data_IF_770063645169
#
_entry.id   IF_770063645169
#
_cell.length_a   1.000
_cell.length_b   1.000
_cell.length_c   1.000
_cell.angle_alpha   90.00
_cell.angle_beta   90.00
_cell.angle_gamma   90.00
#
_symmetry.space_group_name_H-M   'P 1'
#
loop_
_entity.id
_entity.type
_entity.pdbx_description
1 polymer ?
#
# COMPACT_ATOMS: atom_id res chain seq x y z
N UNK A 1 14.47 -1.34 1.44
CA UNK A 1 13.33 -0.87 0.50
C UNK A 1 14.16 1.14 0.98
N UNK A 2 13.36 1.75 -0.01
CA UNK A 2 13.17 3.28 -0.25
C UNK A 2 11.72 3.76 0.19
N UNK A 3 11.23 4.28 1.07
CA UNK A 3 9.92 4.37 1.72
C UNK A 3 9.44 5.69 0.51
N UNK A 4 8.65 5.87 -0.14
CA UNK A 4 8.29 7.22 -0.90
C UNK A 4 7.46 8.16 0.37
N UNK A 5 8.23 9.17 0.30
CA UNK A 5 8.18 10.41 1.25
C UNK A 5 6.21 10.73 0.78
N UNK A 6 5.56 10.67 1.41
CA UNK A 6 4.02 11.82 1.59
C UNK A 6 4.20 13.08 2.39
N UNK A 7 3.03 13.91 2.38
CA UNK A 7 2.85 14.97 3.32
C UNK A 7 3.61 14.86 5.07
N UNK A 8 3.54 13.63 5.81
CA UNK A 8 3.87 13.34 7.12
C UNK A 8 4.06 11.80 6.93
N UNK A 9 5.13 10.94 7.71
CA UNK A 9 5.10 10.23 7.74
C UNK A 9 5.89 9.88 9.38
N UNK A 10 5.43 9.10 10.00
CA UNK A 10 6.49 7.75 10.67
C UNK A 10 6.95 7.19 10.28
N UNK A 11 8.04 6.98 10.61
CA UNK A 11 9.37 6.51 10.07
C UNK A 11 10.37 5.68 11.04
N UNK A 12 10.14 4.43 11.51
CA UNK A 12 10.79 3.58 12.52
C UNK A 12 11.61 2.60 12.19
N UNK A 13 12.82 2.28 13.02
CA UNK A 13 13.41 1.00 12.87
C UNK A 13 12.81 -0.30 13.14
N UNK A 14 12.47 -1.63 12.79
CA UNK A 14 12.13 -2.55 12.82
C UNK A 14 12.37 -3.45 14.57
N UNK A 15 13.78 -3.42 13.91
CA UNK A 15 14.58 -4.02 15.00
C UNK A 15 14.67 -2.98 16.87
N UNK A 16 14.49 -1.85 16.73
CA UNK A 16 14.31 -1.08 17.56
C UNK A 16 12.66 -1.10 18.24
N UNK A 17 12.18 -1.12 17.29
CA UNK A 17 10.64 -1.41 17.84
C UNK A 17 10.32 -2.32 18.06
N UNK A 18 11.01 -3.65 17.73
CA UNK A 18 10.59 -5.09 18.22
C UNK A 18 11.24 -5.05 19.67
N UNK A 19 12.66 -4.73 19.87
CA UNK A 19 13.62 -4.64 21.06
C UNK A 19 12.60 -4.09 22.40
N UNK A 20 11.69 -2.90 22.17
CA UNK A 20 10.99 -1.86 23.05
C UNK A 20 9.93 -2.02 23.25
N UNK A 21 9.13 -3.02 22.41
CA UNK A 21 7.68 -3.50 22.03
C UNK A 21 7.46 -4.93 22.39
N UNK A 22 8.08 -6.25 22.73
CA UNK A 22 8.12 -7.17 22.29
C UNK A 22 6.17 -8.22 22.40
N UNK A 23 6.61 -8.29 21.12
CA UNK A 23 4.81 -8.85 20.90
C UNK A 23 4.12 -8.03 20.17
N UNK A 24 3.97 -6.93 20.18
CA UNK A 24 3.25 -5.77 20.08
C UNK A 24 3.50 -5.05 18.80
N UNK A 25 4.54 -5.87 18.09
CA UNK A 25 4.89 -4.56 16.52
C UNK A 25 3.42 -5.62 15.56
N UNK A 26 3.08 -6.73 16.20
CA UNK A 26 2.15 -7.07 15.08
C UNK A 26 0.88 -6.15 15.19
N UNK A 27 -0.06 -6.04 16.66
CA UNK A 27 -0.45 -5.59 17.01
C UNK A 27 -0.66 -3.84 16.41
N UNK A 28 0.61 -3.64 16.42
CA UNK A 28 0.83 -2.11 16.08
C UNK A 28 0.55 -2.26 14.88
N UNK A 29 1.00 -2.85 13.61
CA UNK A 29 1.29 -3.00 12.23
C UNK A 29 -0.73 -3.17 11.76
N UNK A 30 -1.10 -3.76 12.98
CA UNK A 30 -2.50 -4.07 12.57
C UNK A 30 -3.70 -3.19 12.49
N UNK A 31 -3.16 -2.54 13.89
CA UNK A 31 -4.27 -1.13 14.06
C UNK A 31 -4.39 -0.04 12.67
N UNK A 32 -2.88 -0.47 12.07
CA UNK A 32 -2.69 1.00 10.85
C UNK A 32 -2.67 0.51 9.64
N UNK A 33 -3.71 0.71 9.22
CA UNK A 33 -3.80 1.03 7.68
C UNK A 33 -2.74 1.73 6.60
N UNK A 34 -2.01 2.57 6.95
CA UNK A 34 -1.17 3.26 6.52
C UNK A 34 0.65 2.55 6.86
N UNK A 35 0.38 1.44 7.36
CA UNK A 35 1.68 0.71 7.73
C UNK A 35 2.20 -0.07 6.74
N UNK A 36 3.29 0.09 6.50
CA UNK A 36 4.19 -0.39 5.42
C UNK A 36 5.88 -0.84 5.89
N UNK A 37 6.58 -2.51 6.14
CA UNK A 37 7.43 -2.45 6.56
C UNK A 37 8.70 -3.43 5.62
N UNK A 38 9.89 -3.47 5.69
CA UNK A 38 10.66 -3.97 4.99
C UNK A 38 11.75 -4.86 6.56
N UNK A 39 12.75 -5.74 6.25
CA UNK A 39 13.50 -5.98 7.66
C UNK A 39 14.41 -4.87 8.40
N UNK A 40 14.11 -3.68 7.77
CA UNK A 40 14.88 -2.49 8.30
C UNK A 40 14.15 -1.49 8.90
N UNK A 41 13.12 -0.99 8.43
CA UNK A 41 12.52 0.22 8.29
C UNK A 41 11.01 -0.20 8.13
N UNK A 42 9.99 0.41 9.12
CA UNK A 42 8.93 0.66 8.78
C UNK A 42 8.12 2.25 8.57
N UNK A 43 6.73 2.37 8.25
CA UNK A 43 6.77 3.86 7.68
C UNK A 43 4.65 3.40 7.79
N UNK A 44 4.23 4.86 8.60
CA UNK A 44 2.86 5.08 9.00
C UNK A 44 2.53 6.21 8.42
N UNK A 45 1.90 6.38 7.39
CA UNK A 45 2.00 7.53 6.69
C UNK A 45 0.69 8.54 6.81
N UNK A 46 0.75 10.14 7.17
CA UNK A 46 -0.68 10.56 7.42
C UNK A 46 -0.59 12.20 6.35
N UNK A 47 -1.93 11.95 6.66
CA UNK A 47 -2.57 13.24 6.05
C UNK A 47 -2.35 14.22 7.09
N UNK A 48 -2.01 14.01 8.56
CA UNK A 48 -2.30 15.29 9.32
C UNK A 48 -0.67 15.14 10.04
N UNK A 49 -0.09 16.43 9.96
CA UNK A 49 1.36 16.79 10.77
C UNK A 49 1.15 16.47 12.44
N UNK A 50 -0.25 16.60 12.33
CA UNK A 50 -0.42 16.68 14.33
C UNK A 50 -0.36 15.01 14.99
N UNK A 51 -1.23 14.28 13.70
CA UNK A 51 -1.65 12.96 14.01
C UNK A 51 -0.26 11.98 13.93
N UNK A 52 0.51 12.63 13.23
CA UNK A 52 1.65 12.01 13.28
C UNK A 52 3.11 12.26 14.43
N UNK A 53 2.62 13.52 15.24
CA UNK A 53 3.50 13.86 16.39
C UNK A 53 2.75 13.23 16.90
N UNK A 54 1.58 13.17 17.42
CA UNK A 54 0.80 12.11 18.24
C UNK A 54 1.36 10.72 18.53
N UNK A 55 1.16 9.99 17.08
CA UNK A 55 2.06 8.84 17.09
C UNK A 55 3.26 8.76 17.65
N UNK A 56 4.17 9.96 16.78
CA UNK A 56 5.90 9.99 18.04
C UNK A 56 5.86 10.02 18.98
N UNK A 57 4.93 10.85 19.60
CA UNK A 57 5.07 10.69 21.37
C UNK A 57 4.90 9.91 22.12
N UNK A 58 3.88 8.97 21.65
CA UNK A 58 3.47 7.65 22.26
C UNK A 58 4.71 6.65 22.11
N UNK A 59 5.50 6.61 20.87
CA UNK A 59 6.49 5.61 20.85
C UNK A 59 7.95 6.07 21.71
N UNK A 60 8.50 4.71 21.78
CA UNK A 60 9.85 4.80 22.59
C UNK A 60 10.78 5.65 22.28
N UNK A 61 11.27 6.76 22.87
CA UNK A 61 12.28 7.32 22.25
C UNK A 61 13.23 6.62 21.10
N UNK A 62 13.70 7.04 19.93
CA UNK A 62 14.58 7.06 19.48
C UNK A 62 14.38 5.80 18.74
N UNK A 63 13.00 5.23 18.38
CA UNK A 63 12.55 3.92 17.95
C UNK A 63 11.72 4.37 16.39
N UNK A 64 11.29 5.54 16.05
CA UNK A 64 11.09 6.22 15.36
C UNK A 64 11.35 7.89 14.97
N UNK A 65 11.02 8.77 13.72
CA UNK A 65 10.95 9.98 13.70
C UNK A 65 9.82 10.43 12.56
N UNK A 66 9.64 11.67 12.82
CA UNK A 66 8.37 12.43 11.59
C UNK A 66 9.44 12.56 10.87
N UNK A 67 9.11 12.22 9.38
CA UNK A 67 9.60 12.41 8.08
C UNK A 67 8.27 12.98 7.29
N UNK A 68 9.13 14.16 6.95
CA UNK A 68 8.50 15.28 5.96
C UNK A 68 8.82 15.37 4.68
N UNK A 69 8.70 16.06 3.31
CA UNK A 69 9.10 16.03 2.38
C UNK A 69 10.39 16.79 2.46
N UNK A 70 10.58 18.33 2.87
CA UNK A 70 11.20 19.07 3.23
C UNK A 70 11.86 19.30 4.79
N UNK A 71 11.55 18.53 5.65
CA UNK A 71 11.68 18.69 6.91
C UNK A 71 13.42 17.57 7.05
N UNK A 72 13.88 17.84 8.85
CA UNK A 72 15.35 17.29 8.79
C UNK A 72 15.09 15.52 8.62
N UNK A 73 15.94 14.56 8.58
CA UNK A 73 16.03 13.32 9.03
C UNK A 73 17.03 13.00 10.07
N UNK A 74 16.72 12.52 10.86
CA UNK A 74 17.90 11.52 11.65
C UNK A 74 18.96 10.80 10.83
N UNK A 75 19.86 10.57 11.46
CA UNK A 75 21.53 10.31 10.58
C UNK A 75 21.71 8.66 10.34
N UNK A 76 20.36 7.91 11.24
CA UNK A 76 20.21 6.74 10.67
C UNK A 76 19.29 6.76 8.81
N UNK A 77 18.54 7.58 8.87
CA UNK A 77 18.10 7.95 7.56
C UNK A 77 18.67 8.79 6.76
N UNK A 78 19.16 8.09 5.39
CA UNK A 78 18.92 8.76 4.17
C UNK A 78 18.02 9.29 3.41
N UNK A 79 18.03 10.82 2.75
CA UNK A 79 17.24 11.05 1.89
C UNK A 79 17.46 11.11 0.72
N UNK A 80 16.74 11.53 -0.48
CA UNK A 80 17.06 11.50 -2.24
C UNK A 80 15.69 11.31 -2.74
N UNK A 81 16.34 11.78 -4.09
CA UNK A 81 15.44 11.39 -4.99
C UNK A 81 15.74 9.66 -5.80
N UNK A 82 14.51 9.09 -6.13
CA UNK A 82 14.52 7.80 -6.65
C UNK A 82 13.52 7.81 -7.69
N UNK A 83 13.71 6.95 -8.77
CA UNK A 83 12.38 7.03 -10.39
C UNK A 83 11.43 8.22 -9.82
N UNK A 84 12.28 9.63 -9.80
CA UNK A 84 11.51 10.97 -9.57
C UNK A 84 10.84 11.31 -8.35
N UNK A 85 10.97 10.17 -7.21
CA UNK A 85 9.98 10.23 -5.91
C UNK A 85 11.26 10.70 -5.10
N UNK A 86 10.58 11.58 -4.06
CA UNK A 86 11.17 11.55 -2.66
C UNK A 86 10.78 10.85 -2.09
N UNK A 87 12.27 9.81 -1.58
CA UNK A 87 12.07 8.86 0.01
C UNK A 87 13.17 8.64 0.47
N UNK A 88 12.98 8.23 1.75
CA UNK A 88 13.90 7.57 2.62
C UNK A 88 14.61 6.40 2.68
N UNK A 89 15.49 6.00 2.87
CA UNK A 89 15.78 4.62 3.31
C UNK A 89 17.29 4.13 4.37
N UNK A 90 17.39 3.60 4.92
CA UNK A 90 18.04 3.09 5.96
C UNK A 90 19.66 3.54 5.53
N UNK A 91 20.30 4.21 6.57
CA UNK A 91 21.82 5.30 6.12
C UNK A 91 23.13 4.44 5.64
N UNK A 92 22.83 2.90 6.03
CA UNK A 92 23.91 2.01 5.71
C UNK A 92 23.35 1.04 4.65
N UNK A 93 22.53 1.30 4.27
CA UNK A 93 21.63 0.52 2.24
C UNK A 93 21.62 1.06 1.67
N UNK A 94 22.16 0.73 0.74
CA UNK A 94 21.48 1.16 -0.56
C UNK A 94 20.30 1.49 -0.91
N UNK A 95 19.64 2.08 -1.35
CA UNK A 95 18.19 2.67 -1.07
C UNK A 95 16.64 1.23 -1.73
N UNK A 96 17.14 0.38 -2.56
CA UNK A 96 16.43 -0.39 -3.10
C UNK A 96 15.30 0.22 -3.45
N UNK A 97 14.40 -0.85 -3.94
CA UNK A 97 13.11 -0.47 -4.92
C UNK A 97 12.19 0.38 -3.92
N UNK A 98 11.75 1.79 -4.49
CA UNK A 98 10.80 2.23 -4.35
C UNK A 98 9.50 2.15 -3.93
N UNK A 99 9.01 1.47 -2.26
CA UNK A 99 7.79 1.64 -2.12
C UNK A 99 6.70 3.10 -1.87
N UNK A 100 5.92 3.45 -3.33
CA UNK A 100 5.23 4.62 -3.12
C UNK A 100 4.57 4.60 -1.70
N UNK A 101 3.71 5.39 -1.48
CA UNK A 101 2.64 5.50 -0.28
C UNK A 101 1.54 5.22 -1.04
N UNK A 102 1.39 4.18 -1.44
CA UNK A 102 0.15 3.54 -2.20
C UNK A 102 -0.10 2.69 -0.94
N UNK A 103 -1.69 2.88 -0.89
CA UNK A 103 -2.96 2.00 0.07
C UNK A 103 -3.32 1.25 -0.82
N UNK A 104 -3.14 1.73 -1.98
CA UNK A 104 -3.85 1.07 -3.32
C UNK A 104 -3.77 1.58 -4.57
N UNK A 105 -4.41 0.85 -5.26
CA UNK A 105 -4.73 1.29 -6.61
C UNK A 105 -5.90 1.93 -7.14
N UNK A 106 -6.19 2.93 -8.02
CA UNK A 106 -7.34 3.32 -7.92
C UNK A 106 -7.16 4.10 -9.41
N UNK A 107 -7.97 3.61 -10.29
CA UNK A 107 -7.92 3.23 -11.79
C UNK A 107 -9.48 3.68 -12.41
N UNK A 108 -9.88 4.48 -13.58
CA UNK A 108 -11.22 4.15 -14.44
C UNK A 108 -10.78 3.23 -15.75
N UNK A 109 -11.52 2.72 -16.37
CA UNK A 109 -11.23 2.61 -17.72
C UNK A 109 -12.38 1.65 -18.18
N UNK A 110 -11.99 0.75 -19.39
CA UNK A 110 -13.22 0.22 -19.96
C UNK A 110 -13.39 -1.03 -19.22
N UNK A 111 -14.43 -1.45 -19.04
CA UNK A 111 -14.91 -2.77 -17.97
C UNK A 111 -14.18 -4.09 -18.29
N UNK A 112 -13.80 -4.21 -20.12
CA UNK A 112 -12.79 -5.19 -20.02
C UNK A 112 -11.10 -5.95 -20.05
N UNK A 113 -10.88 -4.24 -18.68
CA UNK A 113 -9.42 -4.35 -18.26
C UNK A 113 -9.61 -5.34 -17.27
N UNK A 114 -10.45 -5.91 -16.63
CA UNK A 114 -10.17 -7.05 -15.66
C UNK A 114 -10.11 -8.18 -16.38
N UNK A 115 -9.87 -8.66 -17.81
CA UNK A 115 -9.52 -9.69 -18.54
C UNK A 115 -7.78 -9.79 -18.55
N UNK A 116 -7.22 -8.50 -18.52
CA UNK A 116 -5.64 -8.16 -18.96
C UNK A 116 -5.30 -9.24 -17.52
N UNK A 117 -5.94 -8.63 -16.20
CA UNK A 117 -5.06 -9.58 -15.29
C UNK A 117 -5.07 -10.69 -15.27
N UNK A 118 -6.54 -11.46 -15.59
CA UNK A 118 -6.50 -12.89 -15.73
C UNK A 118 -5.56 -13.08 -16.79
N UNK A 119 -4.95 -12.77 -17.81
CA UNK A 119 -3.93 -13.08 -18.90
C UNK A 119 -2.44 -13.76 -18.43
N UNK A 120 -2.45 -12.83 -16.97
CA UNK A 120 -0.85 -13.47 -16.89
C UNK A 120 -0.86 -14.43 -16.27
N UNK A 121 0.36 -15.62 -16.33
CA UNK A 121 0.25 -17.18 -15.64
C UNK A 121 0.88 -16.94 -14.37
N UNK A 122 1.33 -16.39 -14.12
CA UNK A 122 1.82 -15.80 -12.41
C UNK A 122 0.60 -15.52 -12.09
N UNK A 123 -0.45 -15.13 -12.56
CA UNK A 123 -1.56 -14.09 -11.39
C UNK A 123 -2.76 -15.40 -11.55
N UNK A 124 -3.01 -15.34 -10.08
CA UNK A 124 -4.80 -15.92 -10.11
C UNK A 124 -5.46 -15.19 -9.61
N UNK A 125 -6.68 -14.63 -10.36
CA UNK A 125 -7.88 -14.18 -10.09
C UNK A 125 -8.93 -14.98 -9.54
N UNK A 126 -9.30 -15.13 -8.39
CA UNK A 126 -10.42 -15.45 -7.56
C UNK A 126 -11.65 -14.46 -7.32
N UNK A 127 -12.74 -14.92 -7.68
CA UNK A 127 -13.80 -13.83 -7.53
C UNK A 127 -13.92 -14.14 -6.12
N UNK A 128 -14.89 -12.98 -5.10
CA UNK A 128 -15.13 -13.49 -4.28
C UNK A 128 -16.46 -12.37 -3.58
N UNK A 129 -17.27 -13.33 -3.30
CA UNK A 129 -18.87 -12.90 -2.79
C UNK A 129 -18.58 -11.55 -1.49
N UNK A 130 -19.53 -10.39 -1.41
CA UNK A 130 -19.61 -9.65 -0.80
C UNK A 130 -19.94 -10.18 0.93
N UNK A 131 -19.79 -10.11 1.70
CA UNK A 131 -20.51 -10.61 3.01
C UNK A 131 -21.61 -10.75 3.52
N UNK A 132 -22.37 -9.65 2.74
CA UNK A 132 -23.95 -9.18 2.79
C UNK A 132 -24.50 -9.31 1.64
N UNK A 133 -25.89 -10.12 1.26
CA UNK A 133 -26.42 -10.26 0.53
C UNK A 133 -27.47 -11.49 0.83
N UNK A 134 -27.77 -11.60 1.48
CA UNK A 134 -29.01 -12.20 1.63
C UNK A 134 -30.29 -11.56 0.69
N UNK A 135 -30.66 -12.30 0.17
CA UNK A 135 -31.65 -12.48 -1.70
C UNK A 135 -32.30 -10.86 -1.25
N UNK A 136 -31.99 -10.06 -2.71
CA UNK A 136 -33.07 -8.95 -3.24
C UNK A 136 -32.40 -8.54 -4.19
N UNK A 137 -32.92 -7.93 -5.14
CA UNK A 137 -32.26 -7.29 -6.46
C UNK A 137 -31.42 -6.36 -6.98
N UNK A 138 -30.83 -5.97 -7.92
CA UNK A 138 -29.72 -5.24 -8.14
C UNK A 138 -28.35 -5.53 -7.26
N UNK A 139 -27.97 -6.66 -8.42
CA UNK A 139 -26.53 -6.97 -8.40
C UNK A 139 -25.91 -5.21 -9.44
N UNK A 140 -26.06 -4.87 -9.22
CA UNK A 140 -25.94 -3.62 -10.22
C UNK A 140 -23.96 -3.54 -10.52
N UNK A 141 -23.87 -3.98 -11.33
CA UNK A 141 -21.96 -3.56 -11.25
C UNK A 141 -20.91 -3.33 -10.27
N UNK A 142 -21.04 -3.98 -9.53
CA UNK A 142 -20.06 -4.02 -8.32
C UNK A 142 -19.32 -5.50 -8.46
N UNK A 143 -17.91 -5.90 -8.46
CA UNK A 143 -17.28 -7.14 -8.48
C UNK A 143 -16.45 -7.10 -7.44
N UNK A 144 -16.04 -8.24 -6.76
CA UNK A 144 -15.04 -8.08 -6.00
C UNK A 144 -13.98 -9.33 -6.21
N UNK A 145 -12.74 -9.67 -6.30
CA UNK A 145 -11.72 -10.64 -6.54
C UNK A 145 -10.53 -10.38 -5.71
N UNK A 146 -10.17 -11.23 -5.31
CA UNK A 146 -8.91 -11.92 -4.80
C UNK A 146 -7.85 -11.89 -5.98
N UNK A 147 -6.92 -11.11 -6.07
CA UNK A 147 -5.67 -11.36 -6.67
C UNK A 147 -4.44 -11.54 -6.13
N UNK A 148 -3.21 -12.67 -6.78
CA UNK A 148 -2.44 -13.70 -6.56
C UNK A 148 -1.72 -13.37 -7.03
N UNK A 149 0.17 -13.11 -7.31
CA UNK A 149 0.90 -12.89 -7.77
C UNK A 149 2.37 -13.30 -6.69
N UNK A 150 2.49 -13.93 -7.62
CA UNK A 150 3.69 -15.09 -6.53
C UNK A 150 3.58 -15.10 -4.96
N UNK A 151 4.04 -14.31 -4.31
CA UNK A 151 4.02 -14.15 -2.44
C UNK A 151 2.64 -12.81 -2.58
N UNK A 152 2.20 -12.05 -3.66
CA UNK A 152 1.45 -10.78 -3.22
C UNK A 152 0.07 -10.91 -3.66
N UNK A 153 -0.27 -10.51 -2.65
CA UNK A 153 -2.22 -10.72 -2.43
C UNK A 153 -2.77 -8.91 -2.05
N UNK A 154 -3.66 -8.88 -3.33
CA UNK A 154 -4.28 -7.99 -3.23
C UNK A 154 -5.93 -8.38 -3.09
N UNK A 155 -6.95 -7.29 -2.52
CA UNK A 155 -8.09 -7.35 -3.10
C UNK A 155 -8.50 -6.15 -3.90
N UNK A 156 -8.99 -6.38 -4.94
CA UNK A 156 -9.30 -5.74 -6.38
C UNK A 156 -10.80 -5.82 -6.52
N UNK A 157 -11.47 -4.44 -6.16
CA UNK A 157 -13.02 -4.18 -6.19
C UNK A 157 -13.34 -3.17 -8.21
N UNK A 158 -14.10 -3.58 -9.21
CA UNK A 158 -14.40 -3.39 -10.15
C UNK A 158 -15.79 -2.82 -9.82
N UNK A 159 -15.89 -1.45 -9.96
CA UNK A 159 -17.34 -1.03 -9.80
C UNK A 159 -17.66 -0.48 -11.48
N UNK A 160 -18.69 -0.85 -11.82
CA UNK A 160 -19.35 -0.28 -13.33
C UNK A 160 -20.05 0.59 -12.74
N UNK A 161 -19.79 1.87 -13.76
CA UNK A 161 -20.04 3.21 -13.77
C UNK A 161 -21.18 3.23 -14.71
N UNK A 162 -22.83 3.55 -13.82
CA UNK A 162 -24.33 4.01 -14.64
C UNK A 162 -24.22 5.00 -15.53
N UNK A 163 -23.36 5.21 -16.34
CA UNK A 163 -23.57 6.27 -17.27
C UNK A 163 -23.56 5.89 -18.37
N UNK A 164 -23.87 4.87 -19.10
CA UNK A 164 -23.69 4.03 -20.09
C UNK A 164 -22.70 3.79 -21.00
N UNK A 165 -21.39 4.50 -20.29
CA UNK A 165 -20.23 4.40 -21.21
C UNK A 165 -19.21 2.96 -21.07
N UNK A 166 -20.11 2.23 -20.23
CA UNK A 166 -19.49 1.15 -20.10
C UNK A 166 -17.72 1.40 -19.43
N UNK A 167 -18.15 1.92 -18.89
CA UNK A 167 -16.57 2.21 -18.03
C UNK A 167 -16.33 1.91 -16.82
N UNK A 168 -15.41 0.97 -16.23
CA UNK A 168 -15.24 0.57 -14.42
C UNK A 168 -14.11 1.15 -13.68
N UNK A 169 -14.34 1.44 -12.25
CA UNK A 169 -13.37 1.82 -11.59
C UNK A 169 -12.92 0.43 -11.01
N UNK A 170 -11.65 0.74 -10.98
CA UNK A 170 -10.49 -0.64 -10.12
C UNK A 170 -9.85 -0.10 -9.25
N UNK A 171 -10.38 -0.63 -8.52
CA UNK A 171 -9.68 -0.49 -6.90
C UNK A 171 -9.01 -1.64 -6.46
N UNK A 172 -8.02 -1.49 -6.27
CA UNK A 172 -7.12 -2.36 -5.65
C UNK A 172 -6.79 -1.69 -4.31
N UNK A 173 -6.71 -2.65 -3.39
CA UNK A 173 -6.42 -2.23 -1.98
C UNK A 173 -5.49 -3.37 -1.42
N UNK A 174 -4.63 -3.57 -0.35
CA UNK A 174 -4.29 -4.62 0.14
C UNK A 174 -5.30 -4.96 1.89
N UNK A 175 -4.91 -5.77 2.13
CA UNK A 175 -5.34 -6.37 3.28
C UNK A 175 -4.78 -6.08 4.94
N UNK A 176 -5.14 -5.48 5.80
CA UNK A 176 -4.73 -5.06 6.83
C UNK A 176 -4.02 -6.13 7.67
N UNK A 177 -4.28 -7.36 7.67
CA UNK A 177 -3.72 -8.44 7.96
C UNK A 177 -2.34 -8.63 7.51
N UNK A 178 -2.18 -8.40 6.31
CA UNK A 178 -1.02 -8.41 5.29
C UNK A 178 0.45 -7.03 5.44
N UNK A 179 -0.49 -6.05 6.14
CA UNK A 179 0.53 -4.53 6.64
C UNK A 179 2.12 -5.33 6.53
N UNK A 180 2.36 -6.32 7.66
CA UNK A 180 3.71 -6.90 7.91
C UNK A 180 4.17 -7.42 6.61
N UNK A 181 6.02 -7.19 6.24
CA UNK A 181 6.12 -7.71 5.23
C UNK A 181 5.90 -7.22 3.89
N UNK A 182 5.10 -6.59 3.99
CA UNK A 182 4.20 -6.47 2.68
C UNK A 182 4.65 -6.01 1.48
N UNK A 183 6.35 -6.03 0.94
CA UNK A 183 7.09 -6.16 -0.16
C UNK A 183 5.99 -6.61 -1.12
N UNK A 184 5.81 -7.89 -1.25
CA UNK A 184 5.33 -8.62 -2.12
C UNK A 184 3.99 -8.03 -2.79
N UNK A 185 3.03 -7.58 -1.80
CA UNK A 185 2.04 -6.67 -2.18
C UNK A 185 1.92 -5.67 -2.40
N UNK A 186 3.67 -5.03 -2.30
CA UNK A 186 3.16 -3.82 -3.03
C UNK A 186 4.21 -3.89 -4.60
N UNK A 187 4.82 -5.22 -4.70
CA UNK A 187 5.64 -5.25 -5.80
C UNK A 187 4.27 -5.69 -6.75
N UNK A 188 3.04 -6.14 -6.01
CA UNK A 188 1.86 -6.82 -6.62
C UNK A 188 0.96 -5.60 -6.91
N UNK A 189 0.97 -4.39 -6.38
CA UNK A 189 0.10 -3.59 -6.55
C UNK A 189 0.74 -2.18 -8.09
N UNK A 190 1.80 -2.44 -7.53
CA UNK A 190 2.87 -1.62 -9.00
C UNK A 190 2.82 -2.09 -9.98
N UNK A 191 3.05 -3.92 -10.32
CA UNK A 191 2.31 -4.76 -10.96
C UNK A 191 0.85 -4.38 -11.62
N UNK A 192 -0.05 -4.19 -11.12
CA UNK A 192 -1.72 -3.93 -11.73
C UNK A 192 -1.71 -2.69 -11.60
N UNK A 193 -1.03 -1.78 -11.35
CA UNK A 193 -1.25 -0.30 -11.77
C UNK A 193 -0.67 -0.29 -13.38
N UNK A 194 0.77 -0.77 -13.28
CA UNK A 194 1.74 -0.68 -14.44
C UNK A 194 0.42 -1.42 -15.70
N UNK A 195 0.08 -3.16 -15.54
CA UNK A 195 -0.78 -3.54 -16.15
C UNK A 195 -2.04 -2.85 -16.95
N UNK A 196 -2.82 -2.67 -15.51
CA UNK A 196 -3.99 -1.67 -15.91
C UNK A 196 -3.83 -0.23 -16.99
N UNK A 197 -2.84 0.43 -16.41
CA UNK A 197 -2.05 1.53 -17.66
C UNK A 197 -1.90 1.04 -18.77
N UNK A 198 -1.00 0.34 -18.91
CA UNK A 198 -0.73 -0.47 -20.37
C UNK A 198 -2.32 -0.67 -21.46
N UNK A 199 -3.14 -1.12 -20.53
CA UNK A 199 -4.19 -1.15 -21.08
C UNK A 199 -4.72 -0.31 -21.43
N UNK A 200 -4.51 0.70 -21.46
CA UNK A 200 -5.49 2.14 -21.25
C UNK A 200 -6.56 2.72 -20.12
N UNK A 201 -6.34 2.46 -18.78
CA UNK A 201 -6.52 2.66 -17.62
C UNK A 201 -6.09 3.99 -17.32
N UNK A 202 -6.73 4.98 -16.74
CA UNK A 202 -6.44 6.30 -16.22
C UNK A 202 -6.48 5.92 -14.54
N UNK A 203 -5.63 6.98 -14.06
CA UNK A 203 -6.09 7.78 -12.57
C UNK A 203 -6.78 9.18 -12.29
#
# INVERSE_FOLDING_TARGET
MALGIEFANVVGRVAEMERAITGELDEFAGARHNYIEDSHLFRVGFMSTREALDLVGELPDGTAALVTSGGPVPDWLRRGEIDGMQAVWHAGHEPGPVVPPLQGVLLHGPSRLRDVVVRDAATTVRRTQPPDGDGGGDSDGHERFEVVRHDGLVDLEVLDVPDGTRTSVFRATRRPERNRCCGPDIALLQWLDATLRAAGAHG
#
